data_IF_579394889367
#
_entry.id   IF_579394889367
#
_cell.length_a   1.000
_cell.length_b   1.000
_cell.length_c   1.000
_cell.angle_alpha   90.00
_cell.angle_beta   90.00
_cell.angle_gamma   90.00
#
_symmetry.space_group_name_H-M   'P 1'
#
loop_
_entity.id
_entity.type
_entity.pdbx_description
1 polymer ?
#
# COMPACT_ATOMS: atom_id res chain seq x y z
N UNK A 1 -10.09 -68.98 -1.02
CA UNK A 1 -9.11 -68.12 -1.72
C UNK A 1 -9.39 -66.77 -2.16
N UNK A 2 -10.05 -65.98 -0.86
CA UNK A 2 -10.79 -65.16 -1.25
C UNK A 2 -10.55 -63.60 -0.19
N UNK A 3 -9.23 -63.72 0.50
CA UNK A 3 -8.84 -62.18 1.45
C UNK A 3 -7.42 -61.13 0.72
N UNK A 4 -7.16 -61.56 -0.18
CA UNK A 4 -6.10 -61.08 -0.88
C UNK A 4 -6.42 -59.44 -2.02
N UNK A 5 -7.49 -59.54 -2.69
CA UNK A 5 -8.37 -58.58 -3.67
C UNK A 5 -9.13 -57.26 -2.65
N UNK A 6 -9.56 -57.65 -1.55
CA UNK A 6 -10.92 -56.90 -1.05
C UNK A 6 -9.56 -55.59 0.04
N UNK A 7 -8.51 -55.89 0.19
CA UNK A 7 -7.46 -55.12 0.72
C UNK A 7 -6.82 -54.05 0.10
N UNK A 8 -6.43 -54.52 -1.71
CA UNK A 8 -6.09 -53.47 -2.50
C UNK A 8 -7.04 -53.02 -3.27
N UNK A 9 -8.09 -53.04 -3.49
CA UNK A 9 -8.80 -52.17 -3.57
C UNK A 9 -9.88 -50.65 -2.57
N UNK A 10 -9.06 -50.90 -1.62
CA UNK A 10 -9.38 -50.27 -0.27
C UNK A 10 -8.54 -49.38 0.06
N UNK A 11 -7.22 -49.69 -0.26
CA UNK A 11 -5.99 -49.25 -0.15
C UNK A 11 -6.00 -47.95 -1.51
N UNK A 12 -6.21 -48.91 -2.71
CA UNK A 12 -6.36 -47.62 -3.96
C UNK A 12 -6.99 -46.71 -3.79
N UNK A 13 -8.20 -46.56 -2.93
CA UNK A 13 -8.97 -45.56 -2.97
C UNK A 13 -8.82 -44.58 -1.56
N UNK A 14 -8.08 -44.88 -0.63
CA UNK A 14 -7.27 -44.12 0.03
C UNK A 14 -6.19 -43.68 -0.30
N UNK A 15 -5.73 -43.78 -1.24
CA UNK A 15 -4.19 -43.54 -1.70
C UNK A 15 -4.81 -42.57 -2.85
N UNK A 16 -6.08 -42.02 -3.42
CA UNK A 16 -6.59 -41.51 -4.42
C UNK A 16 -7.23 -40.44 -3.73
N UNK A 17 -7.82 -40.38 -2.32
CA UNK A 17 -8.13 -39.34 -2.05
C UNK A 17 -7.08 -39.12 -0.83
N UNK A 18 -6.40 -39.52 -0.69
CA UNK A 18 -5.25 -38.63 0.10
C UNK A 18 -4.27 -37.46 -1.00
N UNK A 19 -4.40 -38.16 -2.50
CA UNK A 19 -3.72 -37.45 -3.43
C UNK A 19 -4.13 -36.60 -4.00
N UNK A 20 -5.73 -36.41 -3.42
CA UNK A 20 -7.07 -35.55 -4.25
C UNK A 20 -6.85 -34.18 -2.95
N UNK A 21 -6.45 -34.77 -1.87
CA UNK A 21 -6.52 -34.01 -1.07
C UNK A 21 -5.12 -32.64 -0.87
N UNK A 22 -3.89 -33.36 -1.59
CA UNK A 22 -2.81 -32.48 -1.48
C UNK A 22 -2.57 -31.67 -2.50
N UNK A 23 -3.20 -31.60 -4.02
CA UNK A 23 -3.49 -30.70 -4.85
C UNK A 23 -3.80 -29.56 -4.41
N UNK A 24 -4.27 -29.09 -3.28
CA UNK A 24 -5.26 -28.28 -2.94
C UNK A 24 -4.67 -27.22 -2.02
N UNK A 25 -3.61 -26.78 -2.17
CA UNK A 25 -2.89 -25.75 -1.15
C UNK A 25 -3.48 -24.40 -1.59
N UNK A 26 -4.54 -23.58 -1.36
CA UNK A 26 -4.76 -22.47 -1.38
C UNK A 26 -3.39 -21.36 -1.08
N UNK A 27 -2.33 -21.02 -2.44
CA UNK A 27 -1.82 -19.68 -2.08
C UNK A 27 -1.97 -18.93 -1.33
N UNK A 28 -1.27 -18.61 0.01
CA UNK A 28 -2.15 -17.48 0.90
C UNK A 28 -1.45 -16.68 -0.08
N UNK A 29 -1.83 -15.24 -0.58
CA UNK A 29 -1.56 -13.89 -1.28
C UNK A 29 -1.56 -13.15 -0.15
N UNK A 30 -0.34 -13.06 -0.02
CA UNK A 30 -0.16 -12.01 1.07
C UNK A 30 -0.73 -10.70 0.41
N UNK A 31 -1.27 -9.70 0.98
CA UNK A 31 -1.79 -8.54 0.29
C UNK A 31 -0.89 -7.78 0.42
N UNK A 32 -0.86 -7.21 -1.37
CA UNK A 32 0.54 -6.61 -1.63
C UNK A 32 -0.72 -4.97 -1.49
N UNK A 33 0.14 -4.42 -0.42
CA UNK A 33 -0.40 -3.13 -0.53
C UNK A 33 0.09 -2.23 -1.57
N UNK A 34 -0.86 -2.42 -2.65
CA UNK A 34 -0.75 -1.00 -3.54
C UNK A 34 -0.85 0.30 -2.91
N UNK A 35 -0.06 0.63 -2.04
CA UNK A 35 -0.12 2.36 -2.37
C UNK A 35 -0.52 2.69 -3.32
N UNK A 36 -1.62 3.70 -3.69
CA UNK A 36 -2.55 4.08 -4.83
C UNK A 36 -1.57 5.41 -4.91
N UNK A 37 -0.22 5.90 -3.63
CA UNK A 37 0.73 7.05 -3.99
C UNK A 37 1.86 6.18 -4.33
N UNK A 38 2.58 7.12 -5.36
CA UNK A 38 3.74 7.22 -6.14
C UNK A 38 4.92 7.00 -5.04
N UNK A 39 5.82 6.27 -5.11
CA UNK A 39 6.89 6.58 -4.30
C UNK A 39 7.57 7.67 -4.64
N UNK A 40 7.86 8.58 -4.17
CA UNK A 40 8.91 9.66 -4.87
C UNK A 40 9.95 9.22 -4.67
N UNK A 41 10.88 9.19 -5.94
CA UNK A 41 12.25 9.25 -5.80
C UNK A 41 12.97 10.42 -5.82
N UNK A 42 13.50 10.26 -4.15
CA UNK A 42 14.18 11.69 -3.91
C UNK A 42 15.34 12.27 -4.78
N UNK A 43 16.18 11.18 -5.34
CA UNK A 43 17.37 11.36 -5.79
C UNK A 43 16.62 12.27 -7.40
N UNK A 44 15.98 12.02 -7.86
CA UNK A 44 15.68 13.19 -8.85
C UNK A 44 14.81 14.34 -8.58
N UNK A 45 15.10 15.19 -8.33
CA UNK A 45 14.86 16.48 -8.27
C UNK A 45 13.84 17.12 -9.30
N UNK A 46 12.22 17.33 -8.82
CA UNK A 46 11.52 17.69 -9.58
C UNK A 46 10.31 18.88 -9.10
N UNK A 47 10.55 19.94 -10.34
CA UNK A 47 9.82 21.26 -10.18
C UNK A 47 7.78 20.81 -10.02
N UNK A 48 7.35 21.06 -9.04
CA UNK A 48 5.79 21.01 -8.77
C UNK A 48 4.92 22.27 -8.74
N UNK A 49 3.76 22.27 -8.86
CA UNK A 49 2.92 23.64 -9.12
C UNK A 49 1.97 23.05 -7.57
N UNK A 50 1.63 24.49 -6.74
CA UNK A 50 0.73 23.75 -6.05
C UNK A 50 -0.71 24.30 -6.66
N UNK A 51 -1.44 23.17 -6.81
CA UNK A 51 -2.69 23.26 -7.34
C UNK A 51 -3.58 23.73 -5.95
N UNK A 52 -3.22 23.37 -4.95
CA UNK A 52 -4.44 23.63 -4.10
C UNK A 52 -3.93 23.40 -2.18
N UNK A 53 -4.35 24.32 -1.29
CA UNK A 53 -3.99 24.29 -0.09
C UNK A 53 -5.16 23.41 0.64
N UNK A 54 -5.64 22.40 1.48
CA UNK A 54 -6.22 22.77 2.38
C UNK A 54 -5.71 22.18 3.88
N UNK A 55 -6.29 22.51 4.91
CA UNK A 55 -6.12 22.52 6.15
C UNK A 55 -7.16 21.47 6.71
N UNK A 56 -6.53 20.62 7.35
CA UNK A 56 -7.41 19.28 8.16
C UNK A 56 -6.79 19.65 9.72
N UNK A 57 -7.79 19.44 10.41
CA UNK A 57 -7.53 19.23 11.86
C UNK A 57 -7.38 20.24 12.90
N UNK A 58 -7.59 21.25 12.14
CA UNK A 58 -7.31 22.80 12.92
C UNK A 58 -8.96 22.85 13.89
N UNK A 59 -8.89 22.87 15.13
CA UNK A 59 -9.88 22.58 16.09
C UNK A 59 -9.95 24.75 16.57
N UNK A 60 -9.16 25.15 16.75
CA UNK A 60 -9.30 26.55 17.08
C UNK A 60 -8.29 27.75 16.67
N UNK A 61 -7.30 27.15 15.79
CA UNK A 61 -6.88 27.93 14.57
C UNK A 61 -7.30 28.52 13.53
N UNK A 62 -7.40 29.68 12.54
CA UNK A 62 -8.14 29.90 11.40
C UNK A 62 -7.25 29.40 10.56
N UNK A 63 -7.71 29.07 9.68
CA UNK A 63 -7.28 27.99 8.23
C UNK A 63 -6.58 29.12 7.24
N UNK A 64 -7.20 30.12 6.92
CA UNK A 64 -6.11 31.13 6.29
C UNK A 64 -5.27 31.64 6.89
N UNK A 65 -5.18 31.54 8.22
CA UNK A 65 -3.91 32.26 9.15
C UNK A 65 -2.73 31.13 9.29
N UNK A 66 -3.30 29.75 9.21
CA UNK A 66 -1.97 28.75 8.84
C UNK A 66 -2.04 28.63 7.84
N UNK A 67 -2.60 28.88 6.30
CA UNK A 67 -1.73 29.06 4.95
C UNK A 67 -0.76 30.03 4.94
N UNK A 68 -1.05 31.13 5.67
CA UNK A 68 -0.34 32.41 5.36
C UNK A 68 0.87 32.15 6.09
N UNK A 69 0.97 31.38 7.52
CA UNK A 69 2.35 31.46 8.19
C UNK A 69 3.13 30.58 7.56
N UNK A 70 2.48 29.39 6.80
CA UNK A 70 3.42 28.52 5.90
C UNK A 70 3.81 29.10 4.70
N UNK A 71 3.32 29.74 4.44
CA UNK A 71 3.79 31.00 3.78
C UNK A 71 3.44 30.29 1.81
N UNK A 72 2.45 29.34 1.58
CA UNK A 72 2.28 28.60 0.21
C UNK A 72 1.56 29.39 -0.31
N UNK A 73 1.25 29.57 -1.55
CA UNK A 73 0.09 29.76 -2.35
C UNK A 73 -0.11 29.15 -3.50
N UNK A 74 -1.60 28.94 -3.85
CA UNK A 74 -1.91 28.38 -4.78
C UNK A 74 -1.22 29.13 -5.97
N UNK A 75 -0.32 28.24 -6.90
CA UNK A 75 0.41 28.50 -8.38
C UNK A 75 1.86 28.82 -8.24
N UNK A 76 2.34 28.46 -6.79
CA UNK A 76 3.33 28.43 -6.85
C UNK A 76 4.14 27.43 -6.78
N UNK A 77 5.51 27.65 -7.71
CA UNK A 77 6.69 26.33 -7.48
C UNK A 77 7.10 26.16 -6.62
N UNK A 78 7.27 24.51 -6.07
CA UNK A 78 8.22 23.89 -5.34
C UNK A 78 9.23 22.91 -5.69
N UNK A 79 9.96 22.84 -5.40
CA UNK A 79 11.50 21.80 -5.81
C UNK A 79 11.30 20.43 -4.49
N UNK A 80 10.60 19.31 -5.08
CA UNK A 80 10.89 17.76 -4.49
C UNK A 80 11.94 17.28 -4.97
N UNK A 81 12.94 17.35 -3.88
CA UNK A 81 13.22 17.49 -2.53
C UNK A 81 13.89 18.76 -2.86
N UNK A 82 13.80 19.32 -1.57
CA UNK A 82 13.93 20.99 -1.11
C UNK A 82 13.85 21.25 -0.10
N UNK A 83 13.81 22.78 0.28
CA UNK A 83 13.85 23.31 1.89
C UNK A 83 12.50 24.38 1.91
N UNK A 84 11.41 24.26 0.64
CA UNK A 84 10.33 25.26 1.52
C UNK A 84 9.37 24.30 2.16
N UNK A 85 9.40 22.97 2.13
CA UNK A 85 8.47 22.23 3.09
C UNK A 85 8.80 21.95 4.58
N UNK A 86 10.30 22.27 5.03
CA UNK A 86 10.80 22.28 5.82
C UNK A 86 10.64 23.94 6.64
N UNK A 87 10.78 24.51 5.98
CA UNK A 87 10.71 26.26 5.95
C UNK A 87 9.28 26.39 6.91
N UNK A 88 8.38 25.94 6.04
CA UNK A 88 7.11 26.26 6.73
C UNK A 88 6.43 25.76 7.58
N UNK A 89 7.61 24.29 8.29
CA UNK A 89 6.88 23.50 9.35
C UNK A 89 7.66 24.48 10.99
N UNK A 90 8.47 25.35 10.37
CA UNK A 90 9.67 25.89 11.17
C UNK A 90 8.81 27.45 12.23
N UNK A 91 8.11 27.87 11.56
CA UNK A 91 7.08 28.53 11.63
C UNK A 91 6.18 28.81 13.21
#
# INVERSE_FOLDING_TARGET
MKGKYFQKTTCAFVAVFSFLLFSGTPCLQAQTLTDTIPVLDYTSPRDYEIGGVKVTGARYSDANALISIAGFKTGDRIRIPGGDIPRALKA
#
